data_IF_523371738286
#
_entry.id   IF_523371738286
#
_cell.length_a   1.000
_cell.length_b   1.000
_cell.length_c   1.000
_cell.angle_alpha   90.00
_cell.angle_beta   90.00
_cell.angle_gamma   90.00
#
_symmetry.space_group_name_H-M   'P 1'
#
loop_
_entity.id
_entity.type
_entity.pdbx_description
1 polymer ?
#
# COMPACT_ATOMS: atom_id res chain seq x y z
N UNK A 1 -52.92 10.68 19.21
CA UNK A 1 -52.10 9.32 18.86
C UNK A 1 -51.53 9.85 17.43
N UNK A 2 -51.80 9.85 16.27
CA UNK A 2 -51.01 10.16 15.33
C UNK A 2 -49.69 11.14 15.20
N UNK A 3 -50.04 12.56 15.94
CA UNK A 3 -48.95 13.49 15.81
C UNK A 3 -47.89 13.02 16.93
N UNK A 4 -48.23 11.88 18.08
CA UNK A 4 -47.34 11.47 18.62
C UNK A 4 -46.45 10.57 18.07
N UNK A 5 -46.95 9.58 17.36
CA UNK A 5 -46.70 8.51 17.27
C UNK A 5 -45.23 9.27 15.80
N UNK A 6 -45.69 9.93 15.26
CA UNK A 6 -44.81 10.95 13.84
C UNK A 6 -44.03 11.50 14.62
N UNK A 7 -43.48 12.01 15.86
CA UNK A 7 -42.78 12.70 16.61
C UNK A 7 -41.78 11.67 16.99
N UNK A 8 -42.49 10.20 17.50
CA UNK A 8 -40.77 9.20 18.27
C UNK A 8 -40.82 9.00 16.94
N UNK A 9 -41.20 8.44 15.51
CA UNK A 9 -40.57 8.10 14.01
C UNK A 9 -39.19 8.79 13.94
N UNK A 10 -39.53 10.62 13.65
CA UNK A 10 -38.95 11.82 13.19
C UNK A 10 -37.73 11.36 14.55
N UNK A 11 -38.07 11.45 16.26
CA UNK A 11 -36.63 11.26 16.78
C UNK A 11 -35.94 9.52 16.65
N UNK A 12 -36.51 8.93 16.19
CA UNK A 12 -35.46 7.87 15.74
C UNK A 12 -35.13 7.35 14.79
N UNK A 13 -35.61 8.05 13.55
CA UNK A 13 -34.81 8.85 12.18
C UNK A 13 -33.49 9.77 12.42
N UNK A 14 -33.59 10.40 13.39
CA UNK A 14 -32.53 11.66 13.41
C UNK A 14 -31.42 10.86 14.62
N UNK A 15 -31.81 10.05 15.12
CA UNK A 15 -30.85 9.26 16.11
C UNK A 15 -30.26 8.35 15.30
N UNK A 16 -30.65 7.90 13.92
CA UNK A 16 -30.16 6.76 13.65
C UNK A 16 -29.40 6.98 12.50
N UNK A 17 -29.69 8.71 11.80
CA UNK A 17 -28.73 9.08 10.88
C UNK A 17 -27.88 9.78 11.96
N UNK A 18 -27.65 10.31 12.84
CA UNK A 18 -26.56 10.86 13.84
C UNK A 18 -25.74 9.65 13.98
N UNK A 19 -26.25 8.12 14.81
CA UNK A 19 -25.31 7.48 15.14
C UNK A 19 -24.46 6.95 13.87
N UNK A 20 -25.31 7.01 12.62
CA UNK A 20 -24.23 6.42 11.03
C UNK A 20 -23.67 7.36 10.61
N UNK A 21 -23.66 8.69 11.02
CA UNK A 21 -22.62 10.39 10.80
C UNK A 21 -21.89 9.58 11.92
N UNK A 22 -22.02 9.07 13.28
CA UNK A 22 -20.57 8.90 14.02
C UNK A 22 -20.02 7.72 13.29
N UNK A 23 -20.90 6.71 13.02
CA UNK A 23 -20.02 5.41 12.77
C UNK A 23 -19.19 5.11 11.22
N UNK A 24 -19.59 6.60 10.97
CA UNK A 24 -18.70 6.82 9.84
C UNK A 24 -17.47 7.82 9.92
N UNK A 25 -17.23 8.81 10.71
CA UNK A 25 -16.61 9.64 10.76
C UNK A 25 -15.30 9.05 12.22
N UNK A 26 -16.14 8.20 13.29
CA UNK A 26 -15.02 7.18 14.51
C UNK A 26 -14.44 6.27 13.61
N UNK A 27 -12.60 6.87 13.71
CA UNK A 27 -11.57 6.05 13.42
C UNK A 27 -11.17 5.81 14.44
N UNK A 28 -10.92 4.77 15.04
CA UNK A 28 -10.05 4.11 15.89
C UNK A 28 -8.17 3.96 16.02
N UNK A 29 -7.81 4.58 16.48
CA UNK A 29 -6.38 4.80 16.58
C UNK A 29 -5.73 3.94 17.36
N UNK A 30 -4.97 2.78 16.97
CA UNK A 30 -4.17 2.10 17.64
C UNK A 30 -3.11 2.62 18.32
N UNK A 31 -2.85 2.59 19.83
CA UNK A 31 -1.57 3.00 20.34
C UNK A 31 -0.47 2.36 19.71
N UNK A 32 -0.47 1.08 19.14
CA UNK A 32 0.98 0.88 18.14
C UNK A 32 1.34 2.36 17.14
N UNK A 33 0.37 2.84 16.62
CA UNK A 33 0.62 3.94 15.65
C UNK A 33 1.34 4.84 16.23
N UNK A 34 0.97 5.40 17.76
CA UNK A 34 1.88 6.25 18.75
C UNK A 34 3.48 5.99 19.24
N UNK A 35 3.00 4.42 19.70
CA UNK A 35 4.34 4.10 20.26
C UNK A 35 5.49 3.80 19.80
N UNK A 36 5.18 3.05 18.39
CA UNK A 36 6.59 3.31 17.09
C UNK A 36 6.21 4.26 16.30
N UNK A 37 5.59 5.38 15.92
CA UNK A 37 5.95 6.73 15.19
C UNK A 37 7.34 6.98 15.55
N UNK A 38 7.82 7.06 14.20
CA UNK A 38 9.64 7.64 14.03
C UNK A 38 9.50 9.18 14.32
N UNK A 39 10.31 9.80 14.60
CA UNK A 39 10.16 11.33 15.16
C UNK A 39 11.21 11.82 13.77
N UNK A 40 11.00 13.04 13.49
CA UNK A 40 12.13 13.79 12.35
C UNK A 40 13.31 12.87 12.64
N UNK A 41 13.88 12.81 10.94
CA UNK A 41 14.98 12.59 10.56
C UNK A 41 15.61 13.83 10.52
N UNK A 42 17.15 13.49 11.78
CA UNK A 42 17.70 15.16 11.88
C UNK A 42 19.46 14.48 11.30
N UNK A 43 19.32 13.59 10.00
CA UNK A 43 20.42 13.57 9.80
C UNK A 43 20.90 14.09 8.23
N UNK A 44 22.21 14.73 8.36
CA UNK A 44 22.49 15.23 7.13
C UNK A 44 23.34 14.63 5.90
N UNK A 45 23.89 13.59 5.88
CA UNK A 45 24.63 12.94 5.21
C UNK A 45 23.91 11.56 5.11
N UNK A 46 23.12 11.48 3.75
CA UNK A 46 22.11 10.72 3.66
C UNK A 46 22.56 9.64 2.50
N UNK A 47 22.52 8.13 2.53
CA UNK A 47 22.56 7.52 1.28
C UNK A 47 21.34 7.46 0.37
N UNK A 48 20.14 7.61 1.14
CA UNK A 48 18.71 7.63 0.35
C UNK A 48 18.21 8.09 1.43
N UNK A 49 17.14 8.42 0.86
CA UNK A 49 16.11 8.85 1.92
C UNK A 49 14.33 8.04 1.21
N UNK A 50 14.07 7.76 2.45
CA UNK A 50 12.25 7.35 2.51
C UNK A 50 10.93 7.89 2.68
N UNK A 51 9.92 8.47 1.97
CA UNK A 51 9.18 8.86 2.31
C UNK A 51 8.04 8.02 2.01
N UNK A 52 6.98 8.17 2.98
CA UNK A 52 5.57 7.12 3.12
C UNK A 52 4.77 8.38 2.92
N UNK A 53 3.74 7.61 1.60
CA UNK A 53 2.83 8.76 1.23
C UNK A 53 1.28 7.94 1.25
N UNK A 54 1.59 7.07 2.10
CA UNK A 54 -0.11 6.58 2.95
C UNK A 54 0.04 4.96 1.67
N UNK A 55 -0.88 3.97 1.61
CA UNK A 55 -1.15 2.54 1.70
C UNK A 55 0.41 2.04 1.25
N UNK A 56 0.70 1.83 0.35
CA UNK A 56 2.19 1.32 -0.01
C UNK A 56 3.23 2.13 -0.92
N UNK A 57 2.36 3.23 -0.68
CA UNK A 57 3.48 4.33 -1.38
C UNK A 57 4.39 4.45 -0.73
N UNK A 58 5.79 4.31 -1.36
CA UNK A 58 6.74 4.48 -0.58
C UNK A 58 7.93 5.16 -1.83
N UNK A 59 8.14 6.19 -1.53
CA UNK A 59 9.43 7.08 -2.96
C UNK A 59 10.46 7.06 -2.05
N UNK A 60 11.36 6.45 -2.91
CA UNK A 60 12.91 6.29 -2.78
C UNK A 60 13.59 7.46 -3.43
N UNK A 61 14.85 7.98 -2.95
CA UNK A 61 15.31 8.95 -3.24
C UNK A 61 17.04 9.39 -2.58
N UNK A 62 17.97 9.12 -3.55
CA UNK A 62 19.35 9.49 -3.15
C UNK A 62 19.90 10.74 -3.58
N UNK A 63 19.28 11.94 -4.37
CA UNK A 63 19.75 12.88 -4.79
C UNK A 63 19.63 12.88 -6.30
N UNK A 64 20.03 11.76 -7.12
CA UNK A 64 20.39 11.78 -8.07
C UNK A 64 18.78 10.75 -8.93
N UNK A 65 18.84 9.52 -8.24
CA UNK A 65 17.84 8.92 -8.97
C UNK A 65 17.06 9.02 -7.83
N UNK A 66 15.58 8.65 -8.27
CA UNK A 66 14.65 8.46 -7.63
C UNK A 66 12.81 7.44 -8.10
N UNK A 67 12.77 6.60 -7.05
CA UNK A 67 11.56 5.96 -7.81
C UNK A 67 10.65 5.21 -6.74
N UNK A 68 9.81 5.15 -7.22
CA UNK A 68 8.54 4.61 -5.84
C UNK A 68 7.79 3.61 -6.50
N UNK A 69 6.92 2.74 -4.93
CA UNK A 69 5.85 1.89 -4.99
C UNK A 69 5.00 2.71 -5.23
N UNK A 70 3.80 2.00 -5.93
CA UNK A 70 2.52 2.19 -6.47
C UNK A 70 2.30 3.60 -6.98
N UNK A 71 2.61 4.71 -6.28
CA UNK A 71 1.79 5.89 -6.66
C UNK A 71 0.28 6.33 -6.69
N UNK A 72 -0.50 5.76 -5.86
CA UNK A 72 -1.70 5.46 -5.44
C UNK A 72 -2.37 7.03 -4.49
N UNK A 73 -2.72 8.13 -5.24
CA UNK A 73 -2.76 9.36 -4.70
C UNK A 73 -4.17 9.73 -4.68
N UNK A 74 -4.76 9.42 -5.87
CA UNK A 74 -6.38 10.01 -6.20
C UNK A 74 -7.31 9.92 -4.51
N UNK A 75 -7.42 8.67 -4.18
CA UNK A 75 -8.10 7.84 -3.20
C UNK A 75 -9.65 8.29 -3.37
N UNK A 76 -10.27 7.25 -4.24
CA UNK A 76 -11.34 7.37 -4.68
C UNK A 76 -12.46 7.13 -2.92
N UNK A 77 -13.43 8.31 -3.39
CA UNK A 77 -14.47 8.09 -1.77
C UNK A 77 -14.68 6.58 -1.59
N UNK A 78 -15.19 6.25 -0.62
CA UNK A 78 -15.95 5.13 -0.03
C UNK A 78 -17.25 4.52 -1.23
N UNK A 79 -18.45 5.58 -1.56
CA UNK A 79 -18.91 5.93 -2.15
C UNK A 79 -18.44 5.59 -3.61
N UNK A 80 -17.82 6.28 -3.99
CA UNK A 80 -17.15 5.36 -5.87
C UNK A 80 -16.16 4.06 -5.57
N UNK A 81 -16.05 3.61 -4.67
CA UNK A 81 -15.32 2.43 -4.51
C UNK A 81 -16.54 1.54 -4.04
N UNK A 82 -17.43 1.23 -3.76
CA UNK A 82 -18.87 0.50 -3.36
C UNK A 82 -19.51 0.53 -4.51
N UNK A 83 -19.99 1.46 -5.03
CA UNK A 83 -21.21 1.96 -5.95
C UNK A 83 -20.87 2.40 -7.44
N UNK A 84 -20.21 2.91 -7.82
CA UNK A 84 -19.32 4.00 -8.74
C UNK A 84 -18.02 3.29 -9.23
N UNK A 85 -17.40 3.93 -10.50
CA UNK A 85 -16.40 3.81 -10.83
C UNK A 85 -15.89 5.11 -10.66
N UNK A 86 -14.19 4.42 -10.78
CA UNK A 86 -12.96 4.84 -10.13
C UNK A 86 -12.08 5.42 -11.56
N UNK A 87 -11.80 6.48 -11.22
CA UNK A 87 -10.55 7.34 -11.91
C UNK A 87 -9.24 8.02 -11.48
N UNK A 88 -8.38 8.10 -12.24
CA UNK A 88 -6.93 9.05 -11.81
C UNK A 88 -7.97 10.30 -11.81
N UNK A 89 -7.43 11.34 -10.74
CA UNK A 89 -7.40 13.11 -10.67
C UNK A 89 -6.61 13.26 -10.75
N UNK A 90 -6.27 14.31 -11.82
CA UNK A 90 -5.14 14.55 -12.08
C UNK A 90 -4.53 16.05 -11.12
N UNK A 91 -6.08 16.37 -10.78
CA UNK A 91 -5.33 17.67 -9.96
C UNK A 91 -4.67 17.40 -8.47
N UNK A 92 -5.75 15.99 -8.24
CA UNK A 92 -4.62 15.11 -6.55
C UNK A 92 -3.29 14.99 -7.23
N UNK A 93 -3.41 14.43 -8.24
CA UNK A 93 -1.80 13.81 -8.32
C UNK A 93 -0.70 15.19 -8.54
N UNK A 94 -1.14 16.01 -9.23
CA UNK A 94 -0.89 17.20 -9.26
C UNK A 94 -0.06 18.06 -8.36
N UNK A 95 -0.90 17.86 -7.45
CA UNK A 95 -1.01 18.49 -6.20
C UNK A 95 -0.11 17.62 -5.36
N UNK A 96 -0.28 16.30 -5.00
CA UNK A 96 0.52 15.34 -4.44
C UNK A 96 2.07 15.63 -4.77
N UNK A 97 2.85 15.48 -6.24
CA UNK A 97 3.78 15.58 -6.64
C UNK A 97 4.63 16.66 -6.03
N UNK A 98 3.61 17.77 -6.60
CA UNK A 98 4.31 19.11 -5.63
C UNK A 98 4.82 19.19 -4.48
N UNK A 99 3.63 18.58 -3.79
CA UNK A 99 3.90 18.93 -2.44
C UNK A 99 4.56 17.56 -1.86
N UNK A 100 5.33 16.42 -2.40
CA UNK A 100 6.36 15.82 -2.28
C UNK A 100 7.51 15.97 -2.54
N UNK A 101 7.42 17.20 -3.45
CA UNK A 101 8.58 17.53 -3.92
C UNK A 101 9.61 16.64 -5.37
N UNK A 102 8.37 15.99 -5.90
CA UNK A 102 8.64 15.03 -7.14
C UNK A 102 8.61 15.39 -8.58
N UNK A 103 9.35 15.71 -8.97
CA UNK A 103 9.45 16.16 -10.57
C UNK A 103 10.01 15.24 -11.64
N UNK A 104 10.79 14.32 -11.33
CA UNK A 104 11.11 12.99 -12.10
C UNK A 104 11.12 11.84 -11.18
N UNK A 105 10.76 10.98 -11.85
CA UNK A 105 10.81 9.36 -10.91
C UNK A 105 11.86 8.48 -12.61
N UNK A 106 12.69 7.91 -11.71
CA UNK A 106 13.36 6.82 -13.07
C UNK A 106 12.49 5.45 -13.05
N UNK A 107 11.57 5.06 -12.18
CA UNK A 107 11.06 3.83 -11.84
C UNK A 107 9.61 3.95 -11.29
N UNK A 108 8.22 3.56 -11.60
CA UNK A 108 6.86 3.46 -10.58
C UNK A 108 7.03 1.76 -10.80
N UNK A 109 6.60 1.25 -9.57
CA UNK A 109 6.31 -0.09 -9.49
C UNK A 109 5.27 -0.19 -8.63
N UNK A 110 3.73 -0.64 -9.07
CA UNK A 110 2.90 -0.91 -8.66
C UNK A 110 2.98 -2.59 -7.55
N UNK A 111 2.81 -2.78 -6.50
CA UNK A 111 3.23 -3.99 -6.22
C UNK A 111 2.39 -5.25 -6.58
N UNK A 112 1.08 -4.80 -6.77
CA UNK A 112 -0.23 -5.46 -7.57
C UNK A 112 -0.99 -4.65 -8.66
N UNK A 113 -1.62 -5.04 -9.49
CA UNK A 113 -2.61 -4.16 -9.95
C UNK A 113 -3.88 -3.80 -9.32
N UNK A 114 -4.06 -3.69 -8.27
CA UNK A 114 -5.67 -3.62 -7.93
C UNK A 114 -5.40 -2.15 -7.60
N UNK A 115 -6.85 -1.38 -8.14
CA UNK A 115 -7.01 -0.21 -7.89
C UNK A 115 -5.93 0.96 -7.25
N UNK A 116 -5.89 0.45 -5.67
CA UNK A 116 -5.58 1.11 -4.71
C UNK A 116 -4.15 1.29 -4.89
N UNK A 117 -3.45 0.54 -5.95
CA UNK A 117 -2.23 0.22 -6.28
C UNK A 117 -1.34 1.08 -7.34
N UNK A 118 -2.13 0.23 -8.51
CA UNK A 118 -2.09 0.95 -10.06
C UNK A 118 -2.98 2.10 -10.70
N UNK A 119 -4.21 2.76 -10.28
CA UNK A 119 -5.04 3.59 -10.71
C UNK A 119 -4.50 4.54 -11.38
N UNK A 120 -3.39 5.11 -10.59
CA UNK A 120 -2.51 6.58 -10.67
C UNK A 120 -1.57 6.37 -11.54
N UNK A 121 -0.89 5.06 -11.80
CA UNK A 121 0.52 5.11 -11.61
C UNK A 121 1.00 5.22 -12.63
N UNK A 122 0.08 4.98 -14.20
CA UNK A 122 0.19 5.15 -15.72
C UNK A 122 0.23 6.60 -15.59
N UNK A 123 -0.70 7.52 -15.12
CA UNK A 123 -0.57 9.05 -15.24
C UNK A 123 0.57 10.00 -14.27
N UNK A 124 0.91 9.16 -13.43
CA UNK A 124 2.00 9.65 -12.46
C UNK A 124 3.27 9.17 -13.13
N UNK A 125 3.65 8.39 -14.09
CA UNK A 125 4.41 8.06 -14.94
C UNK A 125 4.62 8.58 -16.14
N UNK A 126 3.67 9.22 -16.49
CA UNK A 126 3.63 9.62 -17.84
C UNK A 126 3.94 11.57 -17.59
N UNK A 127 3.68 11.79 -16.18
CA UNK A 127 3.78 13.49 -15.50
C UNK A 127 5.29 13.41 -15.33
N UNK A 128 5.96 12.07 -14.33
CA UNK A 128 7.08 11.93 -13.91
C UNK A 128 8.34 11.37 -15.45
N UNK A 129 8.13 11.17 -16.23
CA UNK A 129 9.17 10.65 -17.01
C UNK A 129 9.28 8.92 -16.59
N UNK A 130 8.74 8.76 -15.50
CA UNK A 130 9.02 6.58 -15.31
C UNK A 130 8.61 5.96 -16.41
N UNK A 131 9.88 4.74 -16.04
CA UNK A 131 9.04 3.67 -16.59
C UNK A 131 8.26 3.25 -15.54
N UNK A 132 7.01 2.36 -16.01
CA UNK A 132 5.99 1.87 -15.23
C UNK A 132 6.46 0.33 -15.20
N UNK A 133 6.62 -0.25 -14.09
CA UNK A 133 7.53 -1.96 -13.79
C UNK A 133 5.87 -2.37 -13.50
N UNK A 134 5.43 -3.96 -13.72
CA UNK A 134 4.58 -4.56 -13.52
C UNK A 134 4.03 -5.34 -14.63
N UNK A 135 3.05 -5.92 -13.46
CA UNK A 135 2.53 -7.51 -14.45
C UNK A 135 1.94 -6.67 -15.90
N UNK A 136 1.71 -8.55 -16.77
CA UNK A 136 0.67 -7.55 -17.70
C UNK A 136 -0.35 -6.99 -17.16
N UNK A 137 -1.31 -7.24 -16.66
CA UNK A 137 -2.40 -6.72 -15.33
C UNK A 137 -1.69 -4.92 -15.61
N UNK A 138 -0.89 -4.91 -14.56
CA UNK A 138 -0.26 -3.44 -14.87
C UNK A 138 0.21 -2.64 -16.35
N UNK A 139 0.47 -3.37 -17.00
CA UNK A 139 0.79 -2.80 -18.60
C UNK A 139 -0.28 -2.67 -19.04
N UNK A 140 -1.73 -3.43 -18.88
CA UNK A 140 -2.76 -2.90 -19.29
C UNK A 140 -3.54 -2.10 -18.71
N UNK A 141 -3.12 -1.44 -17.60
CA UNK A 141 -3.59 -0.21 -17.09
C UNK A 141 -3.19 0.87 -18.18
N UNK A 142 -1.31 1.03 -18.41
CA UNK A 142 -0.94 1.82 -18.45
C UNK A 142 -1.41 1.85 -20.14
N UNK A 143 -1.64 1.13 -21.36
CA UNK A 143 -2.32 0.98 -22.19
C UNK A 143 -3.60 1.38 -21.94
N UNK A 144 -4.55 1.05 -21.20
CA UNK A 144 -5.59 2.23 -21.39
C UNK A 144 -5.70 3.53 -21.00
N UNK A 145 -4.10 4.29 -20.11
CA UNK A 145 -3.77 4.92 -20.08
C UNK A 145 -3.55 5.56 -21.54
N UNK A 146 -3.15 5.27 -22.61
CA UNK A 146 -2.30 5.46 -23.70
C UNK A 146 -0.96 6.10 -23.14
N UNK A 147 -0.57 5.05 -22.07
CA UNK A 147 1.18 5.66 -21.85
C UNK A 147 2.11 5.26 -22.74
N UNK A 148 3.24 5.99 -23.45
CA UNK A 148 4.15 5.30 -24.48
C UNK A 148 4.37 3.82 -23.94
N UNK A 149 4.69 3.06 -24.68
CA UNK A 149 4.98 1.93 -24.75
C UNK A 149 6.47 1.54 -24.49
N UNK A 150 7.88 2.72 -25.01
CA UNK A 150 8.93 2.35 -24.26
C UNK A 150 8.66 3.20 -22.81
N UNK A 151 7.77 3.56 -22.48
CA UNK A 151 7.67 3.90 -20.62
C UNK A 151 7.52 2.17 -19.87
N UNK A 152 6.81 1.52 -20.29
CA UNK A 152 6.43 0.11 -19.98
C UNK A 152 7.14 -1.59 -19.91
N UNK A 153 7.34 -1.87 -18.93
CA UNK A 153 8.18 -2.60 -18.90
C UNK A 153 7.38 -3.92 -17.43
N UNK A 154 7.60 -5.16 -18.15
CA UNK A 154 6.98 -6.40 -17.24
C UNK A 154 8.37 -7.30 -16.58
N UNK A 155 8.88 -6.91 -15.46
CA UNK A 155 10.05 -7.49 -15.16
C UNK A 155 9.65 -8.81 -15.38
N UNK A 156 11.12 -9.26 -15.77
CA UNK A 156 11.66 -10.98 -15.37
C UNK A 156 11.86 -11.19 -14.30
N UNK A 157 11.56 -12.16 -13.61
CA UNK A 157 11.44 -13.15 -12.51
C UNK A 157 13.00 -12.98 -12.03
N UNK A 158 13.70 -12.90 -10.77
CA UNK A 158 14.84 -13.26 -10.49
C UNK A 158 16.04 -12.32 -11.07
N UNK A 159 15.54 -10.97 -12.14
CA UNK A 159 16.34 -10.32 -12.93
C UNK A 159 16.57 -9.15 -11.99
N UNK A 160 17.93 -8.59 -11.82
CA UNK A 160 18.38 -7.36 -11.37
C UNK A 160 18.09 -5.84 -12.62
N UNK A 161 17.50 -5.01 -11.56
CA UNK A 161 17.22 -4.01 -12.31
C UNK A 161 17.84 -2.53 -11.70
N UNK A 162 18.52 -1.46 -12.25
CA UNK A 162 19.72 -1.00 -12.18
C UNK A 162 18.84 0.66 -11.73
N UNK A 163 18.67 0.73 -10.95
CA UNK A 163 18.29 2.53 -10.78
C UNK A 163 19.22 3.32 -10.23
N UNK A 164 20.37 4.28 -10.66
CA UNK A 164 21.17 4.60 -9.93
C UNK A 164 21.99 3.32 -9.52
N UNK A 165 22.31 3.60 -7.78
CA UNK A 165 22.77 2.57 -7.07
C UNK A 165 21.91 1.57 -6.43
N UNK A 166 20.38 2.13 -6.69
CA UNK A 166 19.26 0.73 -6.55
C UNK A 166 19.15 -0.38 -7.28
N UNK A 167 19.96 -1.27 -6.65
CA UNK A 167 20.04 -2.49 -7.53
C UNK A 167 18.19 -3.11 -7.16
N UNK A 168 17.57 -3.71 -7.87
CA UNK A 168 16.28 -3.92 -7.74
C UNK A 168 15.73 -5.24 -8.20
N UNK A 169 15.26 -6.18 -7.68
CA UNK A 169 14.70 -7.50 -8.16
C UNK A 169 13.59 -7.87 -7.52
N UNK A 170 12.87 -8.53 -8.71
CA UNK A 170 11.55 -9.05 -8.37
C UNK A 170 11.31 -10.08 -8.19
N UNK A 171 10.51 -10.57 -6.65
CA UNK A 171 10.37 -11.72 -6.20
C UNK A 171 9.10 -12.19 -6.45
N UNK A 172 8.65 -12.81 -7.02
CA UNK A 172 7.40 -13.58 -7.19
C UNK A 172 6.62 -13.77 -5.79
N UNK A 173 5.66 -12.99 -5.07
CA UNK A 173 4.92 -13.26 -4.27
C UNK A 173 3.05 -13.56 -4.01
N UNK A 174 2.47 -13.30 -3.50
CA UNK A 174 0.84 -13.25 -3.43
C UNK A 174 0.37 -12.82 -2.86
N UNK A 175 -0.64 -12.27 -2.53
CA UNK A 175 -1.90 -10.74 -1.98
C UNK A 175 -2.16 -12.05 -0.53
N UNK A 176 -2.89 -11.07 -0.04
CA UNK A 176 -3.46 -11.67 0.99
C UNK A 176 -4.74 -12.10 0.74
N UNK A 177 -5.08 -13.44 1.22
CA UNK A 177 -5.79 -14.57 1.09
C UNK A 177 -7.47 -13.86 1.28
N UNK A 178 -8.57 -13.57 0.60
CA UNK A 178 -9.35 -13.04 0.83
C UNK A 178 -10.62 -13.82 1.55
N UNK A 179 -10.78 -13.77 3.06
CA UNK A 179 -11.62 -14.85 3.55
C UNK A 179 -12.84 -15.41 2.17
N UNK A 180 -13.73 -14.78 1.61
CA UNK A 180 -14.60 -14.97 0.76
C UNK A 180 -13.98 -15.45 -0.26
N UNK A 181 -14.62 -16.56 -0.99
CA UNK A 181 -14.26 -17.10 -1.91
C UNK A 181 -14.17 -16.79 -3.30
N UNK A 182 -15.61 -16.06 -3.51
CA UNK A 182 -15.84 -15.30 -4.83
C UNK A 182 -15.02 -14.08 -5.14
N UNK A 183 -15.07 -13.34 -3.70
CA UNK A 183 -14.61 -12.17 -3.77
C UNK A 183 -12.85 -12.63 -4.38
N UNK A 184 -12.22 -13.62 -3.57
CA UNK A 184 -11.21 -14.16 -3.90
C UNK A 184 -10.76 -14.38 -5.36
N UNK A 185 -11.47 -15.32 -5.94
CA UNK A 185 -11.55 -15.76 -7.30
C UNK A 185 -11.58 -14.48 -8.71
N UNK A 186 -12.87 -13.57 -7.66
CA UNK A 186 -13.03 -12.40 -8.89
C UNK A 186 -11.62 -11.26 -8.91
N UNK A 187 -11.20 -11.41 -8.12
CA UNK A 187 -10.06 -10.30 -7.66
C UNK A 187 -8.67 -10.69 -7.60
N UNK A 188 -8.02 -12.14 -7.30
CA UNK A 188 -7.06 -12.91 -7.32
C UNK A 188 -6.46 -13.43 -8.36
N UNK A 189 -7.32 -14.46 -8.87
CA UNK A 189 -7.13 -15.41 -10.01
C UNK A 189 -7.44 -14.92 -11.09
N UNK A 190 -7.57 -13.62 -11.60
CA UNK A 190 -7.70 -13.15 -12.73
C UNK A 190 -6.45 -12.18 -12.84
N UNK A 191 -6.58 -11.67 -14.19
CA UNK A 191 -5.67 -10.92 -14.78
C UNK A 191 -6.30 -9.76 -15.72
N UNK A 192 -5.81 -8.29 -16.06
CA UNK A 192 -6.48 -7.74 -17.13
C UNK A 192 -5.71 -7.87 -18.62
N UNK A 193 -6.91 -8.51 -19.03
CA UNK A 193 -6.25 -9.03 -20.53
C UNK A 193 -6.18 -8.12 -21.54
N UNK A 194 -7.11 -7.04 -21.34
CA UNK A 194 -7.24 -6.20 -22.17
C UNK A 194 -6.56 -4.45 -21.72
N UNK A 195 -6.67 -3.55 -22.79
CA UNK A 195 -6.58 -1.81 -22.16
C UNK A 195 -7.44 -1.30 -21.50
N UNK A 196 -6.89 -1.65 -19.77
CA UNK A 196 -8.15 -0.95 -18.68
C UNK A 196 -8.48 0.65 -18.77
N UNK A 197 -9.80 0.90 -19.66
CA UNK A 197 -9.87 2.34 -19.98
C UNK A 197 -10.60 3.14 -18.78
N UNK A 198 -10.76 3.99 -18.24
CA UNK A 198 -10.90 4.61 -17.12
C UNK A 198 -12.08 6.17 -17.56
N UNK A 199 -13.62 5.77 -16.77
CA UNK A 199 -13.78 5.54 -15.39
C UNK A 199 -13.83 4.03 -15.46
N UNK A 200 -13.35 2.81 -14.24
CA UNK A 200 -13.66 1.75 -14.29
C UNK A 200 -14.17 0.98 -12.55
N UNK A 201 -14.29 -0.16 -13.12
CA UNK A 201 -15.03 -0.49 -11.52
C UNK A 201 -13.79 -1.01 -10.78
N UNK A 202 -13.55 -0.60 -9.50
CA UNK A 202 -12.37 -1.52 -8.55
C UNK A 202 -12.54 -3.05 -9.21
N UNK A 203 -13.91 -3.50 -9.82
CA UNK A 203 -13.72 -5.00 -9.68
C UNK A 203 -13.40 -5.61 -10.72
N UNK A 204 -12.64 -4.25 -11.81
CA UNK A 204 -12.16 -4.43 -13.35
C UNK A 204 -9.99 -4.46 -13.03
N UNK A 205 -10.34 -4.01 -11.84
CA UNK A 205 -8.50 -3.85 -11.44
C UNK A 205 -8.17 -5.09 -10.80
N UNK A 206 -7.65 -6.55 -11.58
CA UNK A 206 -7.33 -7.79 -10.57
C UNK A 206 -6.12 -7.26 -10.49
N UNK A 207 -5.29 -8.53 -9.33
CA UNK A 207 -4.40 -9.15 -9.05
C UNK A 207 -3.36 -8.66 -9.96
N UNK A 208 -3.01 -9.59 -10.98
CA UNK A 208 -1.88 -9.81 -12.15
C UNK A 208 -1.22 -10.94 -11.32
N UNK A 209 0.13 -10.11 -11.19
CA UNK A 209 0.90 -10.97 -10.35
C UNK A 209 1.33 -9.58 -9.27
N UNK A 210 1.44 -10.21 -7.97
CA UNK A 210 2.16 -9.61 -7.03
C UNK A 210 3.48 -9.44 -6.67
N UNK A 211 4.30 -8.97 -6.19
CA UNK A 211 5.62 -9.19 -5.99
C UNK A 211 5.73 -8.81 -4.54
N UNK A 212 7.31 -9.55 -3.84
CA UNK A 212 8.35 -9.20 -3.06
C UNK A 212 9.70 -8.48 -3.76
N UNK A 213 9.47 -7.19 -3.17
CA UNK A 213 10.67 -6.33 -3.88
C UNK A 213 11.73 -6.23 -3.11
N UNK A 214 12.74 -6.76 -3.47
CA UNK A 214 14.58 -7.04 -2.88
C UNK A 214 15.23 -5.77 -3.29
N UNK A 215 15.44 -5.08 -2.85
CA UNK A 215 16.58 -3.89 -3.04
C UNK A 215 17.95 -3.56 -2.45
N UNK A 216 18.74 -3.96 -2.63
CA UNK A 216 20.42 -3.55 -2.74
C UNK A 216 20.75 -2.25 -2.76
N UNK A 217 21.54 -1.26 -2.01
CA UNK A 217 21.81 -0.18 -2.05
C UNK A 217 23.38 0.20 -1.39
N UNK A 218 24.34 0.12 -2.19
CA UNK A 218 25.57 -0.50 -1.53
C UNK A 218 25.48 -1.45 -0.67
N UNK A 219 25.31 -1.33 0.76
CA UNK A 219 25.54 -2.87 1.36
C UNK A 219 24.32 -2.62 2.11
N UNK A 220 23.28 -1.85 1.81
CA UNK A 220 22.01 -2.14 2.79
C UNK A 220 21.34 -2.56 1.92
N UNK A 221 20.36 -3.54 2.40
CA UNK A 221 19.55 -4.10 2.14
C UNK A 221 17.59 -3.76 2.75
N UNK A 222 16.79 -3.75 1.91
CA UNK A 222 15.72 -4.01 2.37
C UNK A 222 14.66 -4.95 1.29
N UNK A 223 13.67 -4.61 1.82
CA UNK A 223 12.63 -5.50 1.50
C UNK A 223 11.16 -4.84 1.42
N UNK A 224 10.48 -5.01 0.11
CA UNK A 224 8.69 -4.37 0.13
C UNK A 224 8.25 -5.75 -0.17
N UNK A 225 7.13 -5.75 0.98
CA UNK A 225 6.31 -6.15 1.06
C UNK A 225 4.71 -6.02 0.70
N UNK A 226 3.97 -5.59 -0.45
CA UNK A 226 3.10 -4.77 -0.38
C UNK A 226 1.71 -4.91 -0.45
N UNK A 227 1.62 -6.53 0.36
CA UNK A 227 0.39 -7.26 0.78
C UNK A 227 0.14 -8.13 1.94
N UNK A 228 -0.44 -8.25 2.35
CA UNK A 228 -0.01 -9.29 3.98
C UNK A 228 -0.10 -10.75 3.18
N UNK A 229 0.36 -11.16 2.31
CA UNK A 229 0.46 -12.19 1.68
C UNK A 229 2.32 -12.91 1.70
N UNK A 230 1.86 -13.80 1.14
CA UNK A 230 3.39 -14.62 1.23
C UNK A 230 3.28 -15.81 0.05
N UNK A 231 4.33 -16.50 -0.41
CA UNK A 231 4.66 -17.57 -1.15
C UNK A 231 5.99 -18.40 -0.69
N UNK A 232 5.32 -19.35 -0.06
CA UNK A 232 6.43 -20.41 -0.01
C UNK A 232 7.61 -20.45 -0.82
N UNK A 233 8.69 -20.56 -0.59
CA UNK A 233 9.95 -21.03 -0.89
C UNK A 233 10.27 -20.53 -2.10
N UNK A 234 9.55 -18.81 -1.93
CA UNK A 234 9.91 -17.93 -3.42
C UNK A 234 10.92 -17.04 -3.26
N UNK A 235 11.40 -16.74 -1.96
CA UNK A 235 12.91 -15.86 -1.11
C UNK A 235 13.84 -16.67 -1.43
N UNK A 236 14.43 -15.82 -1.83
CA UNK A 236 16.26 -16.27 -2.25
C UNK A 236 16.77 -16.35 -0.60
N UNK A 237 17.65 -17.39 -0.19
CA UNK A 237 18.15 -18.10 1.04
C UNK A 237 18.90 -17.21 1.90
N UNK A 238 19.95 -16.24 0.71
CA UNK A 238 21.03 -15.27 0.99
C UNK A 238 21.04 -13.94 1.71
N UNK A 239 19.44 -13.47 0.81
CA UNK A 239 19.22 -12.62 1.17
C UNK A 239 18.24 -12.06 2.61
N UNK A 240 19.38 -11.43 3.17
CA UNK A 240 18.57 -11.09 4.47
C UNK A 240 18.07 -9.02 4.35
N UNK A 241 17.41 -9.27 5.23
CA UNK A 241 16.60 -7.14 5.04
C UNK A 241 17.59 -6.44 6.03
N UNK A 242 17.75 -5.44 6.08
CA UNK A 242 17.82 -4.49 7.27
C UNK A 242 16.92 -4.11 7.69
N UNK A 243 15.47 -3.84 6.77
CA UNK A 243 14.42 -2.75 6.98
C UNK A 243 13.72 -4.17 5.91
N UNK A 244 11.96 -4.69 6.39
CA UNK A 244 11.72 -4.61 5.78
C UNK A 244 9.93 -3.70 6.34
N UNK A 245 10.17 -3.15 4.89
CA UNK A 245 8.15 -2.49 4.41
C UNK A 245 7.15 -3.69 4.18
N UNK A 246 6.16 -3.42 5.23
CA UNK A 246 5.42 -4.88 5.56
C UNK A 246 3.90 -4.53 5.37
N UNK A 247 2.97 -4.53 4.62
CA UNK A 247 2.08 -4.05 4.12
C UNK A 247 1.30 -5.36 5.31
N UNK A 248 0.16 -4.74 6.27
CA UNK A 248 -0.27 -5.29 7.44
C UNK A 248 -2.00 -5.04 7.08
N UNK A 249 -2.83 -4.82 5.94
CA UNK A 249 -3.90 -4.91 6.05
C UNK A 249 -4.47 -6.09 5.70
N UNK A 250 -5.77 -6.63 6.36
CA UNK A 250 -6.14 -7.77 5.91
C UNK A 250 -5.20 -9.07 7.02
N UNK A 251 -4.19 -8.55 7.13
CA UNK A 251 -3.54 -9.74 8.51
C UNK A 251 -4.62 -10.38 9.59
N UNK A 252 -5.39 -9.07 10.26
CA UNK A 252 -6.17 -9.35 10.92
C UNK A 252 -7.25 -10.26 11.26
N UNK A 253 -7.83 -10.29 10.14
CA UNK A 253 -8.56 -11.09 9.41
C UNK A 253 -8.46 -12.94 9.13
N UNK A 254 -6.96 -12.81 9.53
CA UNK A 254 -7.20 -13.94 9.05
C UNK A 254 -6.58 -15.06 10.88
N UNK A 255 -6.69 -16.17 10.51
CA UNK A 255 -6.22 -16.97 11.86
C UNK A 255 -4.89 -17.21 12.19
N UNK A 256 -4.52 -18.00 12.74
CA UNK A 256 -3.40 -17.95 13.26
C UNK A 256 -2.50 -18.72 12.86
N UNK A 257 -2.94 -19.83 11.92
CA UNK A 257 -2.15 -21.10 10.81
C UNK A 257 -1.71 -20.25 9.71
N UNK A 258 -2.53 -19.42 9.65
CA UNK A 258 -2.05 -18.20 8.44
C UNK A 258 -0.81 -17.24 8.57
N UNK A 259 -1.35 -16.70 10.17
CA UNK A 259 -0.03 -15.23 10.53
C UNK A 259 0.99 -16.45 11.05
N UNK A 260 1.33 -17.22 11.58
CA UNK A 260 2.14 -18.55 11.61
C UNK A 260 3.16 -18.62 10.53
N UNK A 261 2.29 -18.99 8.90
CA UNK A 261 3.35 -18.87 7.42
C UNK A 261 3.51 -17.94 7.48
N UNK A 262 2.86 -16.65 7.35
CA UNK A 262 3.56 -15.12 6.62
C UNK A 262 4.65 -15.14 7.64
N UNK A 263 4.46 -15.57 8.87
CA UNK A 263 5.96 -15.15 10.17
C UNK A 263 6.90 -16.21 9.23
N UNK A 264 6.64 -17.57 9.08
CA UNK A 264 7.79 -18.73 8.97
C UNK A 264 7.90 -18.00 7.25
N UNK A 265 7.58 -18.20 6.27
CA UNK A 265 7.67 -17.88 4.76
C UNK A 265 7.79 -16.42 4.16
N UNK A 266 7.74 -15.39 5.09
CA UNK A 266 8.21 -13.95 4.86
C UNK A 266 9.56 -13.45 5.82
N UNK A 267 8.63 -13.71 7.07
CA UNK A 267 9.57 -12.50 7.97
C UNK A 267 10.46 -13.11 8.19
N UNK A 268 10.82 -14.83 8.63
CA UNK A 268 11.90 -15.33 8.69
C UNK A 268 12.94 -15.68 8.06
N UNK A 269 12.83 -15.85 6.56
CA UNK A 269 13.43 -15.75 5.34
C UNK A 269 14.30 -14.47 4.99
N UNK A 270 13.62 -13.44 5.38
CA UNK A 270 14.20 -12.12 5.11
C UNK A 270 15.10 -11.79 6.27
N UNK A 271 14.64 -12.05 7.62
CA UNK A 271 15.31 -11.73 9.25
C UNK A 271 15.59 -10.07 8.95
N UNK A 272 14.58 -9.50 8.79
CA UNK A 272 14.77 -8.30 9.07
C UNK A 272 14.95 -7.43 10.31
N UNK A 273 15.83 -6.33 10.45
CA UNK A 273 16.50 -5.71 11.79
C UNK A 273 14.97 -4.82 12.21
N UNK A 274 14.77 -4.39 11.14
CA UNK A 274 13.58 -3.57 11.75
C UNK A 274 12.34 -3.60 11.01
N UNK A 275 10.98 -3.94 11.02
CA UNK A 275 9.84 -4.03 10.64
C UNK A 275 9.28 -2.75 10.65
N UNK A 276 8.65 -2.12 9.34
CA UNK A 276 8.21 -0.67 9.12
C UNK A 276 6.89 -0.87 8.53
N UNK A 277 5.23 -0.88 9.11
CA UNK A 277 4.14 -1.58 8.45
C UNK A 277 3.59 -0.38 7.86
N UNK A 278 3.25 -0.39 6.44
CA UNK A 278 2.50 0.02 5.42
C UNK A 278 1.14 -0.59 5.38
N UNK A 279 0.18 -0.22 4.42
CA UNK A 279 -1.09 -0.06 3.71
C UNK A 279 -1.91 -0.42 5.09
N UNK A 280 -1.65 0.33 6.30
CA UNK A 280 -2.60 0.39 7.39
C UNK A 280 -3.94 1.47 7.53
N UNK A 281 -3.54 2.86 6.45
CA UNK A 281 -4.31 3.44 6.04
C UNK A 281 -5.84 2.96 5.22
N UNK A 282 -6.85 3.94 5.62
CA UNK A 282 -8.08 4.26 4.75
C UNK A 282 -7.79 4.51 3.30
N UNK A 283 -7.49 4.33 2.49
CA UNK A 283 -7.23 4.40 1.39
C UNK A 283 -8.80 5.01 0.49
N UNK A 284 -9.82 4.89 1.39
CA UNK A 284 -10.98 6.36 0.50
C UNK A 284 -10.81 7.51 1.09
N UNK A 285 -9.67 7.79 2.07
CA UNK A 285 -9.70 9.08 2.73
C UNK A 285 -8.89 9.85 1.73
N UNK A 286 -8.93 10.90 1.31
CA UNK A 286 -7.67 12.17 0.86
C UNK A 286 -6.39 12.04 1.62
N UNK A 287 -5.78 12.19 1.02
CA UNK A 287 -4.12 12.16 1.31
C UNK A 287 -3.67 13.85 1.93
N UNK A 288 -3.84 13.55 3.50
CA UNK A 288 -3.76 14.70 4.47
C UNK A 288 -2.51 14.52 5.10
N UNK A 289 -2.54 15.66 6.03
CA UNK A 289 -0.56 15.83 6.72
C UNK A 289 -0.78 14.07 8.18
N UNK A 290 -2.11 14.00 8.59
CA UNK A 290 -2.02 12.85 8.95
C UNK A 290 -2.61 11.41 7.78
N UNK A 291 -2.41 10.27 8.39
CA UNK A 291 -3.14 9.38 7.27
C UNK A 291 -4.43 8.56 8.66
N UNK A 292 -5.49 8.56 8.04
CA UNK A 292 -6.69 7.70 8.93
C UNK A 292 -6.90 6.64 9.05
N UNK A 293 -7.19 6.24 10.03
CA UNK A 293 -7.29 4.60 9.81
C UNK A 293 -8.92 4.45 9.11
N UNK A 294 -8.89 2.84 8.72
CA UNK A 294 -10.21 3.00 8.36
C UNK A 294 -11.46 2.76 9.93
N UNK A 295 -12.81 3.47 9.06
CA UNK A 295 -14.48 3.86 9.75
C UNK A 295 -14.50 2.53 10.48
N UNK A 296 -15.75 2.76 11.56
CA UNK A 296 -16.26 1.72 12.31
C UNK A 296 -17.12 0.87 11.86
N UNK A 297 -17.49 1.55 10.57
CA UNK A 297 -18.43 0.68 10.07
C UNK A 297 -17.62 -0.29 8.97
N UNK A 298 -16.77 -0.03 8.52
CA UNK A 298 -15.85 -0.72 7.07
C UNK A 298 -15.21 -1.87 8.51
N UNK A 299 -14.68 -1.36 9.60
CA UNK A 299 -14.13 -2.30 10.68
C UNK A 299 -15.23 -3.38 10.92
N UNK A 300 -16.20 -3.33 11.30
CA UNK A 300 -17.34 -4.08 11.75
C UNK A 300 -17.91 -4.75 10.60
N UNK A 301 -17.63 -4.48 9.20
CA UNK A 301 -18.07 -4.94 8.29
C UNK A 301 -16.85 -6.13 7.92
N UNK A 302 -16.29 -5.86 7.98
CA UNK A 302 -14.91 -6.43 7.49
C UNK A 302 -13.80 -7.16 8.52
N UNK A 303 -14.57 -6.94 9.66
CA UNK A 303 -14.16 -7.57 10.77
C UNK A 303 -12.32 -7.11 10.98
N UNK A 304 -12.44 -6.15 10.92
CA UNK A 304 -11.09 -5.17 10.33
C UNK A 304 -10.44 -4.70 12.29
N UNK A 305 -9.69 -4.63 12.32
CA UNK A 305 -8.50 -4.13 13.82
C UNK A 305 -7.07 -3.78 13.55
N UNK A 306 -7.02 -3.21 13.38
CA UNK A 306 -5.47 -2.26 13.09
C UNK A 306 -4.66 -2.73 14.21
N UNK A 307 -5.20 -3.03 15.12
CA UNK A 307 -4.85 -2.78 16.55
C UNK A 307 -4.06 -4.24 16.73
N UNK A 308 -5.02 -5.18 16.20
CA UNK A 308 -4.66 -7.08 16.10
C UNK A 308 -4.03 -7.45 14.79
N UNK A 309 -3.82 -6.21 13.77
CA UNK A 309 -2.51 -6.58 12.93
C UNK A 309 -1.62 -6.35 13.95
N UNK A 310 -0.73 -5.29 14.25
CA UNK A 310 0.03 -4.46 14.57
C UNK A 310 0.55 -5.78 15.98
N UNK A 311 -0.79 -5.66 16.75
CA UNK A 311 -0.40 -7.49 17.71
C UNK A 311 0.26 -8.55 17.17
N UNK A 312 -0.73 -9.22 16.29
CA UNK A 312 -0.01 -10.16 15.32
C UNK A 312 1.36 -10.46 14.82
N UNK A 313 1.90 -8.99 14.62
CA UNK A 313 3.70 -8.71 14.21
C UNK A 313 4.07 -8.49 15.37
N UNK A 314 4.21 -8.02 16.54
CA UNK A 314 4.64 -7.98 17.86
C UNK A 314 5.21 -9.12 18.40
N UNK A 315 3.90 -10.06 19.04
CA UNK A 315 3.87 -11.27 19.62
C UNK A 315 4.73 -12.38 18.91
N UNK A 316 4.79 -12.35 17.47
CA UNK A 316 6.01 -13.08 16.39
C UNK A 316 7.29 -12.41 16.59
N UNK A 317 7.84 -11.23 16.69
CA UNK A 317 8.80 -10.31 16.57
C UNK A 317 9.06 -9.57 17.81
N UNK A 318 9.06 -10.42 19.13
CA UNK A 318 9.20 -9.60 20.45
C UNK A 318 10.91 -8.67 20.41
N UNK A 319 11.98 -9.50 19.14
CA UNK A 319 13.22 -8.79 19.43
C UNK A 319 13.32 -7.75 17.97
N UNK A 320 12.45 -8.35 17.56
CA UNK A 320 12.54 -6.86 16.56
C UNK A 320 12.15 -4.81 16.79
N UNK A 321 12.96 -4.23 16.28
CA UNK A 321 12.42 -3.09 16.21
C UNK A 321 11.11 -2.75 15.34
N UNK A 322 9.90 -1.96 15.37
CA UNK A 322 8.50 -1.49 14.88
C UNK A 322 8.83 -0.48 14.59
N UNK A 323 8.70 -0.29 13.22
CA UNK A 323 9.00 2.11 13.47
C UNK A 323 7.79 2.11 12.35
N UNK A 324 6.89 3.52 12.72
CA UNK A 324 5.72 3.67 11.93
C UNK A 324 6.41 5.06 11.43
N UNK A 325 6.15 5.11 9.82
CA UNK A 325 6.60 6.35 9.15
C UNK A 325 5.42 7.09 9.11
N UNK A 326 5.43 8.63 9.47
CA UNK A 326 4.99 9.72 9.07
C UNK A 326 4.54 10.18 7.93
N UNK A 327 3.01 10.58 7.17
CA UNK A 327 3.23 10.81 5.68
C UNK A 327 3.69 12.16 5.92
N UNK A 328 4.53 12.25 4.45
CA UNK A 328 5.41 13.30 4.01
C UNK A 328 6.27 14.06 4.55
N UNK A 329 6.64 13.32 5.69
CA UNK A 329 8.54 13.42 6.40
C UNK A 329 9.48 12.48 5.37
N UNK A 330 10.37 13.18 5.68
CA UNK A 330 11.66 12.55 5.17
C UNK A 330 12.56 11.68 5.47
N UNK A 331 13.00 10.69 5.89
CA UNK A 331 13.94 9.84 6.84
C UNK A 331 14.79 9.31 5.68
N UNK A 332 15.92 9.03 6.46
CA UNK A 332 16.72 8.67 6.35
C UNK A 332 17.13 7.20 6.91
N UNK A 333 17.33 6.30 5.81
CA UNK A 333 17.13 5.12 5.61
C UNK A 333 17.91 4.24 7.04
N UNK A 334 19.07 5.16 7.40
CA UNK A 334 19.79 4.92 8.56
C UNK A 334 19.07 5.16 9.90
N UNK A 335 18.26 6.17 9.81
CA UNK A 335 17.55 6.68 11.17
C UNK A 335 16.30 5.34 11.41
N UNK A 336 15.60 5.00 9.86
CA UNK A 336 15.29 3.66 10.29
C UNK A 336 15.90 2.91 11.27
N UNK A 337 16.85 2.48 10.89
CA UNK A 337 17.34 1.28 11.47
C UNK A 337 17.63 1.33 13.05
N UNK A 338 18.20 2.80 13.31
CA UNK A 338 18.49 3.38 14.39
C UNK A 338 17.12 2.61 15.44
#
# INVERSE_FOLDING_TARGET
>A
MFKKLVGIISIFLVLSILALVILLNVRPRPEALENYELGKSIGTNLPFTVNFLGNTNLLFNDGENAWMTDAFFTRPSTRKVLFGKVEPDEQVIRKTLEKAGIEKLDMIVPVHSHFDHAMDAAMVADFTGATLFGSSSTINIGKGYDLDEGQMLIPKWDSLYAIGKFEIQFIKSRHWQYPDEEQRKALLDNKIEEPLTTPASIMDYKEGDSYTILVLYDSLRFAIQGSAGYRQGSLPTDFKADVLFLAIAGLETMDVNYKDEFQEYLINPLQPKVLVPIHWDDFTTPLGDELKTTNLIFNWKYKSNLGQAFKAIEVRNPEKKIKVLKPWERYNILDIME
#
